data_IF_853127354008
#
_entry.id   IF_853127354008
#
_cell.length_a   1.000
_cell.length_b   1.000
_cell.length_c   1.000
_cell.angle_alpha   90.00
_cell.angle_beta   90.00
_cell.angle_gamma   90.00
#
_symmetry.space_group_name_H-M   'P 1'
#
loop_
_entity.id
_entity.type
_entity.pdbx_description
1 polymer ?
#
# COMPACT_ATOMS: atom_id res chain seq x y z
N UNK A 1 -32.84 72.60 29.14
CA UNK A 1 -31.76 71.68 29.03
C UNK A 1 -30.71 71.43 30.02
N UNK A 2 -31.03 70.39 31.07
CA UNK A 2 -29.78 70.86 32.01
C UNK A 2 -29.12 70.47 31.68
N UNK A 3 -27.88 71.22 31.07
CA UNK A 3 -26.38 70.95 30.59
C UNK A 3 -25.71 70.36 31.87
N UNK A 4 -25.91 70.08 32.49
CA UNK A 4 -25.60 69.05 34.22
C UNK A 4 -25.78 68.05 33.99
N UNK A 5 -27.35 67.43 34.00
CA UNK A 5 -27.79 66.40 33.37
C UNK A 5 -26.96 65.82 32.17
N UNK A 6 -27.06 66.39 31.02
CA UNK A 6 -25.72 65.77 29.78
C UNK A 6 -24.97 65.50 29.67
N UNK A 7 -23.89 66.09 30.58
CA UNK A 7 -22.92 65.51 30.89
C UNK A 7 -22.28 64.89 32.05
N UNK A 8 -23.38 64.60 33.05
CA UNK A 8 -23.26 63.55 33.72
C UNK A 8 -23.61 62.20 33.28
N UNK A 9 -25.05 61.74 32.01
CA UNK A 9 -25.07 60.61 31.64
C UNK A 9 -23.79 60.56 30.45
N UNK A 10 -23.38 61.55 29.68
CA UNK A 10 -22.21 61.20 28.95
C UNK A 10 -21.13 60.35 29.36
N UNK A 11 -20.58 61.34 30.67
CA UNK A 11 -19.72 60.56 31.26
C UNK A 11 -19.99 59.05 32.45
N UNK A 12 -21.14 58.91 32.03
CA UNK A 12 -21.71 57.46 32.86
C UNK A 12 -21.32 56.45 31.81
N UNK A 13 -22.48 56.90 30.47
CA UNK A 13 -21.68 56.17 29.31
C UNK A 13 -21.02 55.86 28.73
N UNK A 14 -20.00 57.37 29.01
CA UNK A 14 -18.51 56.66 28.28
C UNK A 14 -17.61 55.36 29.35
N UNK A 15 -17.98 56.24 30.66
CA UNK A 15 -17.54 54.84 32.01
C UNK A 15 -17.90 53.62 31.35
N UNK A 16 -19.07 53.20 31.19
CA UNK A 16 -20.07 51.65 30.89
C UNK A 16 -18.98 51.07 29.66
N UNK A 17 -19.05 52.09 28.57
CA UNK A 17 -18.64 51.37 27.39
C UNK A 17 -17.02 51.04 27.78
N UNK A 18 -15.76 51.79 28.61
CA UNK A 18 -14.67 51.81 28.97
C UNK A 18 -14.58 50.12 29.77
N UNK A 19 -15.75 50.36 30.50
CA UNK A 19 -15.74 48.51 31.59
C UNK A 19 -15.99 47.80 30.70
N UNK A 20 -16.75 48.03 29.80
CA UNK A 20 -17.06 46.70 28.73
C UNK A 20 -16.20 46.24 27.71
N UNK A 21 -15.25 47.57 27.33
CA UNK A 21 -13.76 47.39 26.73
C UNK A 21 -12.43 46.08 27.28
N UNK A 22 -12.74 46.88 28.97
CA UNK A 22 -11.72 46.33 29.65
C UNK A 22 -12.14 45.21 29.44
N UNK A 23 -13.18 44.66 30.02
CA UNK A 23 -13.95 43.43 30.51
C UNK A 23 -13.51 42.51 28.93
N UNK A 24 -14.27 42.80 28.05
CA UNK A 24 -13.66 42.16 26.44
C UNK A 24 -12.16 41.71 26.39
N UNK A 25 -11.16 42.70 26.54
CA UNK A 25 -9.71 42.64 26.38
C UNK A 25 -9.39 41.80 27.48
N UNK A 26 -9.92 41.41 29.24
CA UNK A 26 -9.16 41.01 29.84
C UNK A 26 -9.58 39.12 29.30
N UNK A 27 -11.01 39.37 28.92
CA UNK A 27 -11.42 37.62 28.31
C UNK A 27 -10.69 36.95 27.12
N UNK A 28 -10.19 38.21 26.47
CA UNK A 28 -9.45 37.97 25.11
C UNK A 28 -8.35 37.35 25.83
N UNK A 29 -7.54 37.89 26.49
CA UNK A 29 -6.13 37.79 26.77
C UNK A 29 -6.34 36.28 28.07
N UNK A 30 -7.13 35.84 28.36
CA UNK A 30 -7.76 35.18 29.39
C UNK A 30 -7.33 34.02 28.31
N UNK A 31 -8.38 33.72 27.31
CA UNK A 31 -8.88 32.80 26.15
C UNK A 31 -7.29 32.54 25.97
N UNK A 32 -6.38 33.56 25.23
CA UNK A 32 -5.20 33.41 24.73
C UNK A 32 -4.30 32.45 25.85
N UNK A 33 -4.32 33.24 26.89
CA UNK A 33 -3.26 32.51 27.91
C UNK A 33 -3.68 30.74 28.03
N UNK A 34 -4.95 30.40 28.18
CA UNK A 34 -5.32 29.40 28.63
C UNK A 34 -5.77 28.72 27.01
N UNK A 35 -5.70 28.60 25.92
CA UNK A 35 -5.61 28.19 24.85
C UNK A 35 -4.98 28.61 23.48
N UNK A 36 -3.38 29.78 23.53
CA UNK A 36 -2.71 29.72 22.84
C UNK A 36 -3.20 31.06 21.77
N UNK A 37 -2.46 31.52 21.20
CA UNK A 37 -2.93 32.34 19.73
C UNK A 37 -3.82 31.27 18.69
N UNK A 38 -4.19 32.10 18.58
CA UNK A 38 -5.49 31.36 17.09
C UNK A 38 -4.18 31.76 16.05
N UNK A 39 -3.97 30.89 15.25
CA UNK A 39 -3.38 30.40 14.21
C UNK A 39 -4.30 29.96 12.79
N UNK A 40 -3.85 30.10 11.37
CA UNK A 40 -4.30 29.38 10.13
C UNK A 40 -4.16 28.13 10.54
N UNK A 41 -5.35 27.53 10.34
CA UNK A 41 -4.97 25.94 9.81
C UNK A 41 -6.03 25.51 8.77
N UNK A 42 -5.45 24.62 7.96
CA UNK A 42 -5.96 23.96 6.60
C UNK A 42 -7.36 22.96 7.20
N UNK A 43 -8.64 22.89 7.06
CA UNK A 43 -9.75 21.72 6.99
C UNK A 43 -10.20 21.35 6.32
N UNK A 44 -10.53 20.31 5.99
CA UNK A 44 -11.27 19.86 4.94
C UNK A 44 -12.86 20.43 5.11
N UNK A 45 -13.37 21.10 4.06
CA UNK A 45 -14.95 21.49 3.85
C UNK A 45 -15.77 20.53 3.67
N UNK A 46 -15.89 19.64 3.21
CA UNK A 46 -16.26 18.38 2.73
C UNK A 46 -15.48 17.05 3.31
N UNK A 47 -16.55 15.38 3.17
CA UNK A 47 -15.82 14.83 3.02
C UNK A 47 -14.88 14.06 1.67
N UNK A 48 -13.64 14.17 2.09
CA UNK A 48 -12.43 13.91 0.87
C UNK A 48 -12.59 12.29 1.64
N UNK A 49 -12.82 11.53 -0.38
CA UNK A 49 -11.98 10.11 0.01
C UNK A 49 -10.79 9.92 -0.21
N UNK A 50 -10.10 8.49 0.05
CA UNK A 50 -8.95 8.06 -0.36
C UNK A 50 -8.76 8.22 -1.60
N UNK A 51 -7.51 8.50 -1.86
CA UNK A 51 -6.54 8.85 -3.65
C UNK A 51 -7.81 9.86 -3.95
N UNK A 52 -8.26 10.52 -3.67
CA UNK A 52 -9.05 11.94 -3.88
C UNK A 52 -8.17 13.39 -3.93
N UNK A 53 -8.42 13.78 -5.00
CA UNK A 53 -7.25 15.56 -5.23
C UNK A 53 -8.00 16.10 -4.36
N UNK A 54 -6.89 16.79 -3.36
CA UNK A 54 -7.26 17.93 -2.72
C UNK A 54 -6.94 19.25 -3.26
N UNK A 55 -8.44 20.47 -3.63
CA UNK A 55 -8.48 21.07 -4.28
C UNK A 55 -9.06 21.94 -3.05
N UNK A 56 -8.69 23.67 -3.91
CA UNK A 56 -9.40 24.62 -2.75
C UNK A 56 -10.76 25.03 -2.96
N UNK A 57 -11.65 23.65 -3.69
CA UNK A 57 -12.99 23.78 -3.37
C UNK A 57 -13.42 23.00 -2.20
N UNK A 58 -12.39 22.05 -1.91
CA UNK A 58 -12.79 20.91 -0.54
C UNK A 58 -12.19 21.09 0.63
N UNK A 59 -11.13 22.26 0.58
CA UNK A 59 -10.64 22.79 1.81
C UNK A 59 -10.78 24.31 2.30
N UNK A 60 -10.67 24.41 3.50
CA UNK A 60 -10.82 26.08 3.88
C UNK A 60 -9.58 26.13 4.89
N UNK A 61 -9.58 27.34 5.26
CA UNK A 61 -8.70 28.06 6.07
C UNK A 61 -9.67 28.36 7.52
N UNK A 62 -9.11 27.64 8.50
CA UNK A 62 -9.60 28.38 9.81
C UNK A 62 -9.01 28.62 10.49
N UNK A 63 -9.27 29.59 11.73
CA UNK A 63 -8.38 29.97 12.65
C UNK A 63 -8.75 28.82 14.14
N UNK A 64 -7.76 28.44 14.39
CA UNK A 64 -7.90 27.47 15.87
C UNK A 64 -6.73 27.87 16.97
N UNK A 65 -7.38 27.86 17.96
CA UNK A 65 -5.67 28.19 19.13
C UNK A 65 -5.03 26.87 18.93
N UNK A 66 -3.72 27.39 19.11
CA UNK A 66 -2.31 26.82 19.57
C UNK A 66 -2.91 25.03 19.71
N UNK A 67 -3.19 25.39 21.08
CA UNK A 67 -3.65 24.05 22.15
C UNK A 67 -4.00 22.99 20.86
N UNK A 68 -4.57 23.35 20.20
CA UNK A 68 -6.12 22.23 19.48
C UNK A 68 -5.57 21.94 18.04
N UNK A 69 -4.03 22.46 17.70
CA UNK A 69 -3.62 22.53 16.00
C UNK A 69 -2.85 20.53 16.48
N UNK A 70 -3.34 19.49 15.23
CA UNK A 70 -2.54 18.71 15.29
C UNK A 70 -1.11 18.82 14.75
N UNK A 71 0.12 17.83 15.09
CA UNK A 71 1.49 18.09 14.75
C UNK A 71 1.39 18.07 13.48
N UNK A 72 2.42 18.73 12.38
CA UNK A 72 2.46 18.58 11.16
C UNK A 72 0.78 19.23 10.20
N UNK A 73 0.27 19.74 10.71
CA UNK A 73 -0.86 20.88 9.87
C UNK A 73 -0.88 21.49 8.72
N UNK A 74 -1.15 21.80 7.98
CA UNK A 74 -1.23 22.70 6.93
C UNK A 74 -1.66 24.22 7.33
N UNK A 75 -0.87 25.25 6.91
CA UNK A 75 -1.13 26.45 7.61
C UNK A 75 -1.95 27.25 6.36
N UNK A 76 -1.36 26.99 4.84
CA UNK A 76 -2.06 27.61 3.85
C UNK A 76 -2.36 26.48 2.81
N UNK A 77 -3.45 26.81 2.04
CA UNK A 77 -4.33 25.99 0.96
C UNK A 77 -3.15 25.52 -0.15
N UNK A 78 -2.47 26.57 -1.06
CA UNK A 78 -1.44 26.21 -1.65
C UNK A 78 -0.76 25.74 -1.27
N UNK A 79 -0.49 24.98 0.01
CA UNK A 79 1.18 23.98 -0.01
C UNK A 79 -0.07 22.15 0.31
N UNK A 80 -1.24 22.31 -0.02
CA UNK A 80 -1.95 21.10 -0.70
C UNK A 80 -2.49 20.96 -2.00
N UNK A 81 -1.51 21.98 -2.92
CA UNK A 81 -1.66 21.85 -4.25
C UNK A 81 -1.05 20.28 -4.95
N UNK A 82 -2.06 19.90 -5.71
CA UNK A 82 -1.26 18.73 -6.73
C UNK A 82 -0.73 17.79 -5.73
N UNK A 83 -1.74 17.82 -4.22
CA UNK A 83 -1.37 16.28 -3.27
C UNK A 83 -2.78 15.65 -3.55
N UNK A 84 -2.72 14.25 -2.82
CA UNK A 84 -3.84 13.30 -2.73
C UNK A 84 -4.16 12.90 -1.38
N UNK A 85 -5.55 12.89 -1.13
CA UNK A 85 -5.58 12.28 0.15
C UNK A 85 -5.41 10.78 0.46
N UNK A 86 -4.33 10.80 1.42
CA UNK A 86 -3.31 9.15 1.44
C UNK A 86 -4.51 7.99 2.09
N UNK A 87 -5.42 8.71 2.98
CA UNK A 87 -6.83 8.17 3.65
C UNK A 87 -7.78 8.98 3.96
N UNK A 88 -9.27 8.53 4.18
CA UNK A 88 -10.44 9.09 4.34
C UNK A 88 -10.26 10.02 4.90
N UNK A 89 -10.81 11.39 4.53
CA UNK A 89 -10.58 12.52 5.75
C UNK A 89 -11.98 13.39 5.71
N UNK A 90 -12.09 13.48 7.24
CA UNK A 90 -13.81 13.38 7.41
C UNK A 90 -13.87 15.15 7.01
N UNK A 91 -15.08 16.16 6.57
CA UNK A 91 -15.31 17.48 7.03
C UNK A 91 -14.89 17.82 8.26
N UNK A 92 -14.68 19.22 8.47
CA UNK A 92 -14.11 19.71 9.86
C UNK A 92 -12.47 19.02 10.24
N UNK A 93 -11.99 18.01 9.67
CA UNK A 93 -11.08 17.54 10.21
C UNK A 93 -9.66 18.03 9.15
N UNK A 94 -8.95 18.79 10.31
CA UNK A 94 -7.52 19.28 10.15
C UNK A 94 -6.50 18.30 8.95
N UNK A 95 -6.29 18.97 7.72
CA UNK A 95 -5.31 18.34 7.30
C UNK A 95 -3.73 18.14 7.70
N UNK A 96 -3.23 16.97 7.66
CA UNK A 96 -2.01 16.96 7.88
C UNK A 96 -1.12 15.87 7.24
N UNK A 97 0.38 16.26 7.60
CA UNK A 97 1.21 15.74 6.37
C UNK A 97 1.07 14.39 6.10
N UNK A 98 0.88 13.33 7.46
CA UNK A 98 0.55 11.87 7.13
C UNK A 98 -0.50 11.82 6.15
N UNK A 99 -1.33 12.83 6.19
CA UNK A 99 -2.75 12.42 5.61
C UNK A 99 -3.20 12.55 4.37
N UNK A 100 -1.65 13.33 3.85
CA UNK A 100 -1.50 13.78 2.18
C UNK A 100 -0.43 12.90 1.83
N UNK A 101 -0.47 12.77 0.14
CA UNK A 101 0.68 12.58 -0.52
C UNK A 101 0.82 13.10 -1.79
N UNK A 102 1.71 13.29 -2.62
CA UNK A 102 2.32 13.95 -3.78
C UNK A 102 2.12 12.88 -5.04
N UNK A 103 1.27 12.84 -6.13
CA UNK A 103 1.46 12.22 -7.28
C UNK A 103 2.24 12.54 -7.52
N UNK A 104 3.16 11.30 -8.24
CA UNK A 104 4.40 11.70 -9.13
C UNK A 104 5.64 10.41 -8.32
N UNK A 105 6.85 11.31 -8.48
CA UNK A 105 8.51 10.78 -8.07
C UNK A 105 8.25 10.26 -6.67
N UNK A 106 7.83 10.77 -6.18
CA UNK A 106 7.82 10.78 -4.26
C UNK A 106 6.68 9.51 -3.72
N UNK A 107 5.84 8.99 -4.63
CA UNK A 107 4.79 8.14 -4.81
C UNK A 107 5.08 6.94 -5.34
N UNK A 108 6.10 6.69 -6.24
CA UNK A 108 6.76 5.31 -6.71
C UNK A 108 7.03 4.29 -6.02
N UNK A 109 7.08 3.44 -6.75
CA UNK A 109 7.48 1.74 -5.91
C UNK A 109 8.96 1.59 -5.89
N UNK A 110 9.57 2.63 -6.35
CA UNK A 110 11.43 2.83 -6.11
C UNK A 110 11.69 2.95 -4.21
N UNK A 111 10.31 4.05 -4.46
CA UNK A 111 10.59 4.34 -2.80
C UNK A 111 10.15 3.06 -1.53
N UNK A 112 9.29 2.53 -1.95
CA UNK A 112 8.87 1.46 -1.16
C UNK A 112 9.51 -0.09 -1.03
N UNK A 113 10.80 -0.05 -1.92
CA UNK A 113 11.68 -0.99 -2.08
C UNK A 113 12.90 -0.58 -0.80
N UNK A 114 13.25 -1.80 -0.23
CA UNK A 114 14.55 -1.30 0.51
C UNK A 114 15.62 -1.41 -0.17
N UNK A 115 16.45 -0.67 0.88
CA UNK A 115 17.26 -0.67 0.59
C UNK A 115 18.54 -1.42 -0.03
N UNK A 116 19.70 -1.77 -1.09
CA UNK A 116 20.18 -2.91 -1.55
C UNK A 116 19.16 -4.14 -1.98
N UNK A 117 17.61 -4.22 -2.12
CA UNK A 117 16.81 -4.74 -2.75
C UNK A 117 16.04 -4.45 -4.07
N UNK A 118 15.45 -5.11 -4.96
CA UNK A 118 15.13 -5.01 -6.18
C UNK A 118 13.85 -5.67 -6.03
N UNK A 119 12.66 -4.41 -7.01
CA UNK A 119 10.95 -5.34 -7.43
C UNK A 119 11.36 -5.91 -8.65
N UNK A 120 10.98 -7.22 -8.88
CA UNK A 120 10.40 -7.73 -9.85
C UNK A 120 9.46 -8.22 -10.39
N UNK A 121 8.38 -7.99 -11.36
CA UNK A 121 7.41 -8.53 -11.78
C UNK A 121 7.43 -9.48 -12.26
N UNK A 122 6.18 -11.01 -11.67
CA UNK A 122 6.12 -12.47 -12.63
C UNK A 122 5.03 -12.16 -12.89
N UNK A 123 4.86 -12.77 -14.02
CA UNK A 123 3.39 -12.96 -14.61
C UNK A 123 2.64 -14.56 -13.45
N UNK A 124 1.67 -14.24 -13.20
CA UNK A 124 0.96 -15.32 -12.34
C UNK A 124 -0.80 -15.65 -12.57
N UNK A 125 -0.73 -17.16 -12.43
CA UNK A 125 -1.93 -16.97 -12.57
C UNK A 125 -3.21 -17.39 -11.80
N UNK A 126 -4.33 -17.66 -11.60
CA UNK A 126 -5.27 -17.65 -9.95
C UNK A 126 -4.63 -18.70 -8.96
N UNK A 127 -4.67 -19.67 -9.61
CA UNK A 127 -4.37 -21.12 -8.62
C UNK A 127 -2.60 -20.71 -8.56
N UNK A 128 -1.81 -20.19 -8.97
CA UNK A 128 -0.89 -19.82 -8.35
C UNK A 128 -0.73 -18.63 -7.26
N UNK A 129 -1.42 -17.75 -7.36
CA UNK A 129 -1.48 -16.49 -6.37
C UNK A 129 -2.63 -17.11 -5.37
N UNK A 130 -2.60 -17.98 -4.97
CA UNK A 130 -3.73 -18.39 -3.81
C UNK A 130 -5.05 -17.54 -4.07
N UNK A 131 -5.52 -17.71 -5.05
CA UNK A 131 -7.03 -17.27 -5.90
C UNK A 131 -7.25 -15.96 -5.47
N UNK A 132 -5.68 -15.11 -6.34
CA UNK A 132 -5.66 -13.45 -5.94
C UNK A 132 -6.01 -12.63 -4.59
N UNK A 133 -6.07 -13.84 -3.70
CA UNK A 133 -6.30 -13.32 -2.24
C UNK A 133 -5.26 -12.52 -2.00
N UNK A 134 -3.89 -13.05 -2.55
CA UNK A 134 -2.71 -12.25 -2.04
C UNK A 134 -2.62 -10.45 -2.07
N UNK A 135 -2.13 -10.00 -1.04
CA UNK A 135 -2.35 -8.55 -1.21
C UNK A 135 -0.98 -7.47 -1.30
N UNK A 136 -0.45 -6.96 -1.64
CA UNK A 136 0.49 -5.58 -1.36
C UNK A 136 0.85 -5.37 0.50
N UNK A 137 2.15 -5.96 0.92
CA UNK A 137 2.08 -5.59 1.85
C UNK A 137 2.44 -7.05 2.60
N UNK A 138 1.59 -8.22 1.80
CA UNK A 138 1.86 -9.84 2.29
C UNK A 138 3.10 -10.43 2.20
N UNK A 139 3.37 -11.69 3.03
CA UNK A 139 4.32 -12.41 2.82
C UNK A 139 4.42 -13.80 2.46
N UNK A 140 5.30 -14.26 1.38
CA UNK A 140 5.00 -15.30 0.22
C UNK A 140 6.12 -16.18 0.51
N UNK A 141 6.32 -17.62 0.43
CA UNK A 141 6.82 -18.59 0.30
C UNK A 141 7.15 -18.66 -1.79
N UNK A 142 7.96 -18.97 -2.05
CA UNK A 142 8.01 -18.98 -3.33
C UNK A 142 8.32 -20.50 -4.00
N UNK A 143 7.98 -20.87 -4.41
CA UNK A 143 7.53 -22.60 -5.20
C UNK A 143 8.25 -22.49 -6.87
N UNK A 144 9.03 -23.10 -6.74
CA UNK A 144 9.26 -23.54 -8.08
C UNK A 144 9.29 -25.17 -8.88
N UNK A 145 8.62 -25.61 -9.75
CA UNK A 145 8.54 -27.09 -10.19
C UNK A 145 9.47 -26.82 -11.17
N UNK A 146 11.08 -27.06 -10.61
CA UNK A 146 11.81 -27.60 -11.25
C UNK A 146 11.90 -28.52 -12.50
N UNK A 147 11.73 -28.69 -13.95
CA UNK A 147 11.51 -30.10 -15.00
C UNK A 147 13.42 -29.42 -15.91
N UNK A 148 14.16 -30.72 -15.23
CA UNK A 148 15.57 -30.46 -15.77
C UNK A 148 15.46 -31.81 -16.94
N UNK A 149 14.71 -32.41 -17.15
CA UNK A 149 14.68 -33.77 -17.78
C UNK A 149 13.82 -33.54 -18.70
N UNK A 150 13.52 -32.55 -19.50
CA UNK A 150 12.16 -32.59 -20.74
C UNK A 150 11.10 -33.20 -20.47
N UNK A 151 10.38 -32.62 -19.20
CA UNK A 151 8.77 -33.47 -18.97
C UNK A 151 9.17 -35.10 -18.89
N UNK A 152 10.28 -35.72 -18.21
CA UNK A 152 10.04 -36.55 -17.87
C UNK A 152 9.58 -36.68 -16.04
N UNK A 153 8.47 -37.34 -15.36
CA UNK A 153 7.64 -36.82 -14.42
C UNK A 153 8.65 -37.09 -13.61
N UNK A 154 8.87 -38.23 -13.47
CA UNK A 154 9.90 -38.84 -12.40
C UNK A 154 11.40 -38.09 -12.10
N UNK A 155 12.15 -37.05 -13.01
CA UNK A 155 12.85 -36.01 -12.40
C UNK A 155 12.46 -34.73 -12.58
N UNK A 156 11.11 -34.88 -12.45
CA UNK A 156 10.25 -33.13 -12.32
C UNK A 156 10.62 -33.24 -10.30
N UNK A 157 10.71 -32.17 -9.53
CA UNK A 157 10.83 -31.63 -8.32
C UNK A 157 10.02 -30.14 -8.24
N UNK A 158 8.97 -30.20 -6.75
CA UNK A 158 9.30 -29.14 -6.70
C UNK A 158 10.04 -28.45 -5.50
N UNK A 159 10.43 -27.38 -5.37
CA UNK A 159 11.22 -26.75 -4.24
C UNK A 159 10.52 -25.70 -3.69
N UNK A 160 10.91 -25.21 -2.59
CA UNK A 160 10.71 -23.85 -1.89
C UNK A 160 12.20 -22.81 -2.80
N UNK A 161 12.39 -22.12 -3.09
CA UNK A 161 13.42 -21.60 -3.86
C UNK A 161 13.57 -20.01 -2.97
N UNK A 162 13.01 -19.53 -2.62
CA UNK A 162 13.01 -18.33 -1.77
C UNK A 162 11.40 -18.24 -0.66
N UNK A 163 12.34 -18.06 0.38
CA UNK A 163 11.56 -17.80 1.45
C UNK A 163 10.73 -16.70 2.11
N UNK A 164 9.50 -15.84 2.80
CA UNK A 164 9.33 -14.62 3.76
C UNK A 164 9.53 -13.34 2.43
N UNK A 165 8.94 -13.31 1.18
CA UNK A 165 9.16 -12.63 -0.11
C UNK A 165 8.07 -11.72 0.35
N UNK A 166 8.34 -10.20 0.16
CA UNK A 166 7.46 -9.15 0.56
C UNK A 166 6.53 -8.89 -0.86
N UNK A 167 5.45 -8.90 -0.64
CA UNK A 167 4.61 -8.61 -2.10
C UNK A 167 4.86 -7.04 -1.86
N UNK A 168 5.06 -6.33 -2.97
CA UNK A 168 5.03 -4.65 -3.27
C UNK A 168 3.96 -4.11 -4.19
N UNK A 169 3.13 -5.04 -5.14
CA UNK A 169 1.90 -4.65 -5.99
C UNK A 169 1.48 -5.82 -6.20
N UNK A 170 0.53 -6.25 -6.24
CA UNK A 170 -0.81 -6.84 -6.99
C UNK A 170 -0.97 -5.88 -8.61
N UNK A 171 -0.83 -6.96 -9.39
CA UNK A 171 -0.75 -5.70 -10.81
C UNK A 171 -0.31 -4.04 -10.82
N UNK A 172 -0.95 -3.55 -11.20
CA UNK A 172 -0.82 -1.86 -10.92
C UNK A 172 -1.23 -1.80 -9.25
N UNK A 173 -1.22 -2.23 -8.37
CA UNK A 173 -1.92 -1.54 -7.04
C UNK A 173 -1.06 -1.77 -6.35
N UNK A 174 -0.33 -1.15 -5.66
CA UNK A 174 0.91 -1.09 -4.81
C UNK A 174 0.48 -0.36 -3.55
N UNK A 175 1.13 -0.74 -2.10
CA UNK A 175 1.04 -0.70 -0.61
C UNK A 175 1.13 0.85 -0.78
N UNK A 176 0.26 1.74 -0.66
CA UNK A 176 0.15 3.57 -0.30
C UNK A 176 0.56 4.61 -0.90
N UNK A 177 0.49 3.56 -3.03
CA UNK A 177 0.75 4.69 -3.69
C UNK A 177 -0.43 5.02 -4.45
N UNK A 178 -0.51 5.78 -5.05
CA UNK A 178 -1.86 6.12 -5.96
C UNK A 178 -0.93 5.86 -7.01
N UNK A 179 -1.91 4.53 -7.86
CA UNK A 179 -1.89 4.59 -9.57
C UNK A 179 -1.59 5.93 -10.15
N UNK A 180 -0.55 6.16 -10.69
CA UNK A 180 -0.86 7.25 -11.67
C UNK A 180 -0.96 6.79 -13.18
N UNK A 181 -2.70 6.97 -12.68
CA UNK A 181 -3.50 6.53 -13.58
C UNK A 181 -3.80 8.14 -14.20
N UNK A 182 -3.92 8.27 -15.61
CA UNK A 182 -4.69 9.71 -16.09
C UNK A 182 -6.21 9.93 -15.72
N UNK A 183 -6.75 9.43 -14.64
CA UNK A 183 -8.23 9.50 -14.41
C UNK A 183 -8.78 10.63 -15.12
N UNK A 184 -9.43 10.78 -16.13
CA UNK A 184 -9.89 11.59 -17.07
C UNK A 184 -11.18 11.43 -16.74
N UNK A 185 -11.81 10.46 -15.49
CA UNK A 185 -13.46 10.71 -15.66
C UNK A 185 -13.45 10.02 -13.99
N UNK A 186 -14.60 10.56 -13.35
CA UNK A 186 -15.19 10.27 -12.04
C UNK A 186 -15.75 9.14 -12.26
N UNK A 187 -16.20 8.78 -12.89
CA UNK A 187 -16.82 7.21 -12.74
C UNK A 187 -16.02 6.14 -12.87
N UNK A 188 -14.75 6.34 -13.39
CA UNK A 188 -13.87 4.87 -12.99
C UNK A 188 -13.19 5.11 -11.90
N UNK A 189 -13.02 5.90 -11.72
CA UNK A 189 -11.85 6.00 -10.50
C UNK A 189 -13.16 5.26 -8.43
N UNK A 190 -15.05 5.35 -9.36
CA UNK A 190 -15.72 4.49 -8.60
C UNK A 190 -15.88 2.99 -8.65
N UNK A 191 -15.60 2.38 -9.98
CA UNK A 191 -15.30 1.30 -10.37
C UNK A 191 -14.39 0.41 -10.08
N UNK A 192 -13.14 1.88 -9.86
CA UNK A 192 -11.43 0.91 -9.79
C UNK A 192 -11.47 0.22 -8.00
N UNK A 193 -12.69 0.93 -7.04
CA UNK A 193 -12.84 0.63 -5.64
C UNK A 193 -12.60 -0.89 -5.19
N UNK A 194 -13.76 -1.54 -5.84
CA UNK A 194 -14.08 -3.22 -4.91
C UNK A 194 -13.57 -4.39 -6.12
N UNK A 195 -13.42 -3.55 -7.41
CA UNK A 195 -13.31 -4.99 -8.28
C UNK A 195 -11.82 -4.95 -8.68
N UNK A 196 -10.76 -4.36 -8.34
CA UNK A 196 -9.59 -4.00 -8.59
C UNK A 196 -8.21 -5.52 -8.04
N UNK A 197 -8.80 -5.26 -6.97
CA UNK A 197 -7.21 -5.82 -5.88
C UNK A 197 -7.44 -7.27 -6.13
N UNK A 198 -8.62 -8.18 -7.16
CA UNK A 198 -8.81 -9.48 -7.45
C UNK A 198 -8.64 -9.94 -8.92
N UNK A 199 -8.06 -8.98 -9.73
CA UNK A 199 -8.02 -9.23 -11.02
C UNK A 199 -7.05 -8.66 -11.65
N UNK A 200 -6.23 -9.56 -10.96
CA UNK A 200 -4.11 -9.11 -11.66
C UNK A 200 -3.73 -10.48 -11.87
N UNK A 201 -3.12 -10.27 -12.98
CA UNK A 201 -2.12 -11.22 -13.79
C UNK A 201 -0.18 -11.10 -13.81
N UNK A 202 -0.50 -9.73 -12.49
CA UNK A 202 1.30 -10.07 -12.16
C UNK A 202 1.10 -9.75 -10.74
N UNK A 203 2.54 -9.86 -10.47
CA UNK A 203 2.86 -9.48 -8.70
C UNK A 203 4.12 -9.32 -8.64
N UNK A 204 4.29 -8.08 -7.83
CA UNK A 204 5.59 -7.40 -8.09
C UNK A 204 6.56 -8.31 -6.49
N UNK A 205 7.18 -8.57 -6.85
CA UNK A 205 7.93 -8.76 -5.38
C UNK A 205 9.51 -8.87 -5.13
N UNK A 206 9.78 -8.16 -3.31
CA UNK A 206 10.80 -7.35 -3.03
C UNK A 206 11.54 -8.32 -2.97
N UNK A 207 13.13 -8.72 -3.70
CA UNK A 207 13.84 -9.36 -3.94
C UNK A 207 15.38 -8.80 -3.61
N UNK A 208 16.61 -9.81 -3.25
CA UNK A 208 17.66 -9.36 -3.21
C UNK A 208 18.46 -9.76 -5.00
N UNK A 209 19.12 -8.66 -4.97
CA UNK A 209 20.15 -8.75 -6.40
C UNK A 209 20.40 -10.44 -7.26
N UNK A 210 20.92 -11.04 -6.14
CA UNK A 210 20.84 -12.38 -6.63
C UNK A 210 19.77 -13.47 -6.66
N UNK A 211 18.57 -13.15 -5.51
CA UNK A 211 17.30 -13.60 -5.89
C UNK A 211 16.72 -13.60 -7.18
N UNK A 212 16.81 -11.60 -7.63
CA UNK A 212 16.52 -11.51 -8.96
C UNK A 212 16.95 -12.40 -10.02
N UNK A 213 17.93 -12.79 -10.17
CA UNK A 213 18.89 -13.71 -11.23
C UNK A 213 18.05 -15.46 -10.93
N UNK A 214 18.14 -15.55 -9.96
CA UNK A 214 17.36 -16.78 -9.84
C UNK A 214 15.70 -17.23 -10.21
N UNK A 215 14.94 -15.65 -9.71
CA UNK A 215 13.88 -15.82 -10.34
C UNK A 215 13.70 -15.60 -11.38
N UNK A 216 14.57 -14.58 -12.45
CA UNK A 216 14.73 -14.80 -13.76
C UNK A 216 15.17 -16.14 -14.64
N UNK A 217 15.36 -16.78 -14.30
CA UNK A 217 16.05 -17.72 -14.53
C UNK A 217 15.26 -19.34 -14.48
N UNK A 218 14.27 -18.44 -13.62
CA UNK A 218 12.88 -19.86 -13.76
C UNK A 218 11.97 -19.38 -14.65
N UNK A 219 11.59 -18.02 -14.66
CA UNK A 219 10.77 -17.80 -15.46
C UNK A 219 11.16 -17.97 -17.01
N UNK A 220 12.64 -18.02 -17.28
CA UNK A 220 13.05 -17.84 -18.78
C UNK A 220 13.09 -19.64 -18.85
N UNK A 221 12.95 -20.33 -18.04
CA UNK A 221 13.25 -21.74 -18.14
C UNK A 221 11.57 -22.35 -18.30
N UNK A 222 10.29 -21.32 -18.20
CA UNK A 222 9.39 -22.28 -18.34
C UNK A 222 8.83 -23.28 -17.04
N UNK A 223 9.46 -22.91 -15.94
CA UNK A 223 9.09 -23.24 -14.85
C UNK A 223 7.80 -22.74 -13.92
N UNK A 224 7.16 -23.45 -13.82
CA UNK A 224 5.64 -23.44 -12.92
C UNK A 224 6.13 -22.65 -11.51
N UNK A 225 5.88 -21.72 -11.18
CA UNK A 225 6.03 -20.99 -9.93
C UNK A 225 4.60 -20.56 -9.23
N UNK A 226 4.53 -20.96 -7.74
CA UNK A 226 3.63 -20.98 -6.89
C UNK A 226 3.72 -20.02 -6.09
N UNK A 227 2.92 -19.21 -5.32
CA UNK A 227 2.95 -18.47 -4.26
C UNK A 227 2.37 -19.11 -3.29
N UNK A 228 2.77 -19.55 -1.82
CA UNK A 228 2.55 -19.78 -0.85
C UNK A 228 2.09 -18.50 0.54
N UNK A 229 0.87 -18.25 0.43
CA UNK A 229 0.90 -17.21 1.53
C UNK A 229 1.36 -17.66 3.28
N UNK A 230 2.06 -16.77 3.59
CA UNK A 230 2.65 -16.63 5.09
C UNK A 230 1.84 -15.94 5.90
N UNK A 231 1.63 -16.10 7.28
CA UNK A 231 1.43 -15.43 8.23
C UNK A 231 2.07 -14.07 8.56
N UNK A 232 1.46 -13.06 8.77
CA UNK A 232 2.07 -11.94 8.21
C UNK A 232 2.82 -12.05 9.60
N UNK A 233 2.87 -12.63 10.72
CA UNK A 233 4.12 -12.43 11.94
C UNK A 233 5.07 -13.85 11.72
N UNK A 234 4.93 -14.49 10.75
CA UNK A 234 5.91 -15.71 10.96
C UNK A 234 6.85 -15.28 9.90
N UNK A 235 8.20 -14.35 10.35
CA UNK A 235 9.23 -14.50 9.89
C UNK A 235 10.39 -15.36 9.96
N UNK A 236 10.20 -16.68 10.54
CA UNK A 236 10.78 -17.82 10.30
C UNK A 236 11.40 -18.35 9.08
N UNK A 237 12.76 -18.52 8.83
CA UNK A 237 13.10 -19.54 7.59
C UNK A 237 13.39 -20.19 8.01
N UNK A 238 12.85 -22.02 7.28
CA UNK A 238 13.20 -23.52 7.51
C UNK A 238 13.82 -23.86 6.62
N UNK A 239 14.82 -24.79 6.80
CA UNK A 239 15.93 -25.60 5.75
C UNK A 239 14.57 -26.88 5.11
N UNK A 240 13.62 -26.40 3.84
CA UNK A 240 12.50 -26.86 3.39
C UNK A 240 13.65 -28.38 2.37
N UNK A 241 13.13 -29.48 2.29
CA UNK A 241 13.80 -30.28 1.54
C UNK A 241 13.11 -30.12 0.05
N UNK A 242 13.26 -30.58 -1.23
CA UNK A 242 12.67 -30.56 -2.53
C UNK A 242 11.71 -31.94 -2.16
N UNK A 243 10.84 -31.51 -3.01
CA UNK A 243 9.54 -33.19 -3.12
C UNK A 243 9.39 -33.46 -4.38
N UNK A 244 9.67 -34.97 -4.58
CA UNK A 244 9.92 -35.39 -6.21
C UNK A 244 8.06 -36.51 -5.51
N UNK A 245 8.04 -36.95 -7.50
CA UNK A 245 6.91 -37.75 -7.59
C UNK A 245 6.91 -38.61 -6.57
N UNK A 246 8.17 -39.37 -6.30
CA UNK A 246 7.96 -40.79 -5.81
C UNK A 246 8.00 -40.26 -4.06
N UNK A 247 8.23 -38.59 -3.12
CA UNK A 247 7.50 -39.18 -1.81
C UNK A 247 6.34 -38.05 -1.67
N UNK A 248 5.47 -38.02 -2.96
CA UNK A 248 4.22 -37.44 -2.82
C UNK A 248 3.17 -38.98 -3.09
N UNK A 249 3.71 -39.69 -3.82
CA UNK A 249 2.86 -41.49 -4.09
C UNK A 249 2.86 -42.06 -2.79
N UNK A 250 3.83 -41.92 -1.91
CA UNK A 250 3.75 -42.97 -0.78
C UNK A 250 3.66 -44.12 -0.85
N UNK A 251 3.13 -45.08 -0.41
CA UNK A 251 2.79 -46.32 -0.84
C UNK A 251 2.93 -47.14 -2.12
N UNK A 252 2.66 -46.38 -2.91
CA UNK A 252 2.56 -46.20 -4.26
C UNK A 252 3.74 -46.18 -4.53
N UNK A 253 4.83 -45.79 -4.19
CA UNK A 253 6.37 -45.40 -5.02
C UNK A 253 7.01 -46.80 -5.63
N UNK A 254 6.66 -47.59 -4.92
CA UNK A 254 7.18 -48.99 -5.71
C UNK A 254 6.29 -49.61 -6.88
N UNK A 255 5.21 -49.67 -6.60
CA UNK A 255 4.60 -49.69 -8.51
C UNK A 255 5.11 -48.95 -9.47
N UNK A 256 5.13 -47.01 -8.79
CA UNK A 256 5.45 -46.18 -9.65
C UNK A 256 6.93 -46.20 -10.41
N UNK A 257 8.06 -46.60 -9.95
CA UNK A 257 9.45 -47.15 -9.71
C UNK A 257 9.37 -48.24 -10.95
N UNK A 258 8.65 -49.15 -10.89
CA UNK A 258 8.64 -50.34 -11.82
C UNK A 258 8.10 -49.98 -12.76
N UNK A 259 7.11 -49.24 -12.84
CA UNK A 259 6.56 -48.93 -14.29
C UNK A 259 7.30 -48.19 -14.78
N UNK A 260 8.02 -46.78 -14.43
CA UNK A 260 9.04 -46.42 -15.14
C UNK A 260 10.24 -46.68 -15.29
N UNK A 261 11.12 -47.69 -14.67
CA UNK A 261 11.77 -48.56 -15.30
C UNK A 261 11.46 -49.41 -16.19
N UNK A 262 10.30 -50.08 -16.88
CA UNK A 262 10.00 -50.66 -17.89
C UNK A 262 9.81 -49.44 -19.00
N UNK A 263 9.18 -48.15 -18.67
CA UNK A 263 8.97 -47.24 -19.71
C UNK A 263 10.33 -47.07 -20.21
N UNK A 264 11.43 -46.81 -19.31
CA UNK A 264 12.30 -46.51 -20.15
C UNK A 264 13.36 -47.52 -20.94
N UNK A 265 13.03 -48.65 -20.26
CA UNK A 265 13.84 -49.53 -21.15
C UNK A 265 12.67 -50.40 -22.37
N UNK A 266 11.87 -49.94 -22.55
CA UNK A 266 11.15 -49.86 -23.96
C UNK A 266 11.52 -48.87 -24.95
N UNK A 267 11.28 -47.56 -24.25
CA UNK A 267 12.11 -46.45 -25.19
C UNK A 267 13.72 -46.77 -25.77
N UNK A 268 14.62 -47.33 -24.81
CA UNK A 268 15.86 -47.66 -25.08
C UNK A 268 16.05 -48.52 -26.18
N UNK A 269 14.81 -49.68 -26.33
CA UNK A 269 14.98 -50.50 -27.41
C UNK A 269 14.46 -49.85 -29.00
N UNK A 270 13.66 -49.30 -28.60
CA UNK A 270 13.30 -48.16 -29.73
C UNK A 270 14.40 -47.52 -30.19
N UNK A 271 14.77 -46.83 -29.43
CA UNK A 271 16.53 -45.69 -30.10
C UNK A 271 17.44 -46.63 -30.31
N UNK A 272 17.48 -48.33 -29.97
CA UNK A 272 18.60 -48.82 -31.08
C UNK A 272 18.25 -50.06 -31.59
N UNK A 273 17.19 -49.83 -32.12
CA UNK A 273 16.42 -50.61 -33.31
C UNK A 273 16.08 -49.64 -34.42
N UNK A 274 16.86 -48.89 -34.44
CA UNK A 274 16.29 -47.51 -35.76
C UNK A 274 17.92 -46.99 -36.40
N UNK A 275 18.75 -48.25 -36.41
CA UNK A 275 19.92 -47.79 -36.80
C UNK A 275 20.29 -48.78 -38.16
#
# INVERSE_FOLDING_TARGET
>A
MNSRAFTTSLLLAALAVAMIWSYIESRETELQSDYGNQTPVVVAKEDIKELEIIDDRKVQLINIPSKFQMPGHFKRVEDLYNTIAAVPIKKGEQITVPRVTYPGSQSGLSRQISVGKRALSIQISESQAVSRLIKPGDRVDVLALIDYASGKKEKMKVKTVLQDVLILSTGLFITNSVPIINIKDEKDSRQMKLNNYTNFNTVTLELTPFEVQKMVFLVSAGNGIYLSLRNNNDNERSLIGSTRLYDVLGEDQTEAKTYFAEQAARDSKRTSGGR
#
